data_IF_428796415627
#
_entry.id   IF_428796415627
#
_cell.length_a   1.000
_cell.length_b   1.000
_cell.length_c   1.000
_cell.angle_alpha   90.00
_cell.angle_beta   90.00
_cell.angle_gamma   90.00
#
_symmetry.space_group_name_H-M   'P 1'
#
loop_
_entity.id
_entity.type
_entity.pdbx_description
1 polymer ?
#
# COMPACT_ATOMS: atom_id res chain seq x y z
N UNK A 1 32.23 12.66 18.20
CA UNK A 1 30.87 12.12 17.58
C UNK A 1 29.82 11.93 18.44
N UNK A 2 29.28 12.97 18.14
CA UNK A 2 27.37 12.87 18.96
C UNK A 2 26.91 14.14 18.49
N UNK A 3 26.88 14.40 17.36
CA UNK A 3 26.62 15.45 16.45
C UNK A 3 25.69 14.80 15.26
N UNK A 4 26.10 13.93 15.03
CA UNK A 4 25.42 13.18 13.82
C UNK A 4 24.37 12.29 14.06
N UNK A 5 23.82 12.23 15.56
CA UNK A 5 22.47 11.21 15.50
C UNK A 5 21.60 12.55 16.02
N UNK A 6 22.03 13.73 16.39
CA UNK A 6 20.49 14.59 16.77
C UNK A 6 19.89 14.51 15.41
N UNK A 7 20.17 14.71 13.65
CA UNK A 7 20.02 15.35 12.90
C UNK A 7 19.22 13.71 12.07
N UNK A 8 19.14 13.17 12.16
CA UNK A 8 18.40 11.67 11.86
C UNK A 8 17.61 11.79 12.76
N UNK A 9 17.30 12.11 13.69
CA UNK A 9 15.88 11.31 14.91
C UNK A 9 14.80 12.44 14.47
N UNK A 10 14.73 13.25 13.74
CA UNK A 10 13.87 14.79 13.19
C UNK A 10 13.35 14.63 12.36
N UNK A 11 14.11 13.86 10.99
CA UNK A 11 13.42 13.45 9.93
C UNK A 11 12.87 12.16 9.59
N UNK A 12 13.29 11.51 10.72
CA UNK A 12 12.38 9.99 11.04
C UNK A 12 11.47 10.00 11.32
N UNK A 13 10.59 11.13 12.30
CA UNK A 13 9.11 10.85 12.28
C UNK A 13 8.24 10.98 11.86
N UNK A 14 8.52 12.37 11.10
CA UNK A 14 7.29 12.37 9.61
C UNK A 14 7.08 11.46 8.71
N UNK A 15 8.49 10.40 8.30
CA UNK A 15 8.46 9.46 7.48
C UNK A 15 7.75 8.12 8.40
N UNK A 16 7.91 8.25 9.46
CA UNK A 16 7.54 6.91 10.53
C UNK A 16 5.87 7.19 10.66
N UNK A 17 5.67 8.10 10.49
CA UNK A 17 4.21 8.62 10.96
C UNK A 17 3.54 8.30 9.68
N UNK A 18 4.08 8.50 8.33
CA UNK A 18 3.48 7.87 6.89
C UNK A 18 3.71 6.32 6.77
N UNK A 19 4.55 5.89 7.09
CA UNK A 19 4.78 4.31 7.31
C UNK A 19 3.52 3.74 8.30
N UNK A 20 3.88 3.83 9.34
CA UNK A 20 2.53 3.31 10.15
C UNK A 20 1.31 3.45 9.42
N UNK A 21 0.94 5.10 8.96
CA UNK A 21 -0.42 5.53 8.75
C UNK A 21 -1.09 5.07 7.36
N UNK A 22 0.01 4.80 6.48
CA UNK A 22 -0.41 4.38 5.16
C UNK A 22 -0.01 2.76 4.58
N UNK A 23 1.01 2.25 5.47
CA UNK A 23 1.70 0.69 4.89
C UNK A 23 1.06 -0.26 6.38
N UNK A 24 1.13 0.26 7.43
CA UNK A 24 0.22 -0.78 8.74
C UNK A 24 -0.92 -0.88 8.45
N UNK A 25 -1.87 -0.46 7.15
CA UNK A 25 -3.13 -0.59 7.41
C UNK A 25 -3.44 -1.95 6.75
N UNK A 26 -4.62 -2.57 7.49
CA UNK A 26 -5.45 -2.48 8.53
C UNK A 26 -3.81 -2.65 9.94
N UNK A 27 -4.00 -1.96 11.03
CA UNK A 27 -3.03 -2.47 12.04
C UNK A 27 -3.56 -3.50 12.87
N UNK A 28 -2.40 -4.12 12.59
CA UNK A 28 -2.61 -6.17 13.09
C UNK A 28 -1.27 -6.06 14.31
N UNK A 29 -1.84 -6.78 15.06
CA UNK A 29 -1.32 -7.34 16.50
C UNK A 29 0.21 -7.87 15.63
N UNK A 30 1.29 -7.40 16.40
CA UNK A 30 2.46 -8.42 15.41
C UNK A 30 3.04 -9.55 16.29
N UNK A 31 2.43 -10.01 17.44
CA UNK A 31 2.50 -11.06 18.40
C UNK A 31 1.41 -12.92 17.54
N UNK A 32 1.85 -13.78 17.44
CA UNK A 32 0.95 -14.42 16.94
C UNK A 32 -0.01 -15.22 18.03
N UNK A 33 0.54 -15.30 19.23
CA UNK A 33 0.24 -15.61 20.27
C UNK A 33 -0.76 -14.68 21.02
N UNK A 34 -0.56 -13.42 21.02
CA UNK A 34 -1.25 -12.35 21.83
C UNK A 34 -3.12 -13.08 21.47
N UNK A 35 -3.71 -13.38 22.79
CA UNK A 35 -5.08 -13.70 22.27
C UNK A 35 -6.45 -13.16 21.77
N UNK A 36 -5.62 -12.66 20.71
CA UNK A 36 -6.15 -11.40 20.01
C UNK A 36 -5.54 -11.57 19.03
N UNK A 37 -5.33 -12.62 18.52
CA UNK A 37 -4.33 -12.52 17.28
C UNK A 37 -4.50 -12.27 15.50
N UNK A 38 -5.67 -12.17 15.64
CA UNK A 38 -6.70 -11.30 14.85
C UNK A 38 -7.26 -10.11 14.86
N UNK A 39 -6.18 -9.39 15.75
CA UNK A 39 -7.00 -7.96 16.08
C UNK A 39 -6.29 -6.73 14.88
N UNK A 40 -7.66 -6.60 14.48
CA UNK A 40 -7.10 -5.61 13.22
C UNK A 40 -7.68 -4.25 13.99
N UNK A 41 -6.92 -3.14 13.97
CA UNK A 41 -7.44 -1.89 14.56
C UNK A 41 -7.73 -1.18 13.81
N UNK A 42 -8.83 -0.02 13.55
CA UNK A 42 -9.35 0.68 12.93
C UNK A 42 -8.24 2.15 12.88
N UNK A 43 -7.75 2.00 13.82
CA UNK A 43 -6.80 3.69 13.96
C UNK A 43 -5.81 2.92 15.07
N UNK A 44 -5.17 4.01 14.65
CA UNK A 44 -3.24 3.56 15.05
C UNK A 44 -2.92 3.94 16.88
N UNK A 45 -4.04 5.06 17.30
CA UNK A 45 -4.10 4.90 18.31
C UNK A 45 -4.56 4.03 19.44
N UNK A 46 -5.62 2.88 19.30
CA UNK A 46 -5.91 1.79 19.80
C UNK A 46 -4.96 0.81 19.65
N UNK A 47 -4.13 0.35 18.09
CA UNK A 47 -3.27 -0.72 17.98
C UNK A 47 -2.00 -0.06 19.17
N UNK A 48 -1.43 1.02 19.14
CA UNK A 48 -0.22 1.81 19.80
C UNK A 48 -1.01 1.98 21.70
N UNK A 49 -1.86 1.59 21.96
CA UNK A 49 -2.48 1.52 23.45
C UNK A 49 -2.75 -0.45 23.56
N UNK A 50 -2.86 -0.74 22.23
CA UNK A 50 -2.64 -2.53 22.52
C UNK A 50 -1.33 -2.98 22.45
N UNK A 51 -0.39 -2.36 21.69
CA UNK A 51 0.71 -2.94 21.70
C UNK A 51 1.62 -1.89 23.03
N UNK A 52 1.58 -1.40 23.43
CA UNK A 52 1.71 -0.86 24.76
C UNK A 52 1.27 -1.18 26.11
N UNK A 53 0.08 -2.25 25.86
CA UNK A 53 -0.36 -2.87 27.43
C UNK A 53 -0.61 -3.87 27.23
N UNK A 54 -0.07 -4.40 25.92
CA UNK A 54 0.11 -6.59 26.29
C UNK A 54 1.53 -6.88 25.89
N UNK A 55 2.45 -6.30 25.07
CA UNK A 55 3.47 -6.31 24.83
C UNK A 55 4.51 -5.80 25.47
N UNK A 56 6.04 -6.43 25.32
CA UNK A 56 7.40 -5.79 25.93
C UNK A 56 7.26 -4.38 25.15
N UNK A 57 7.79 -3.50 25.58
CA UNK A 57 8.05 -1.92 25.26
C UNK A 57 9.46 -2.03 24.15
N UNK A 58 10.10 -2.81 24.03
CA UNK A 58 11.20 -3.20 22.84
C UNK A 58 10.74 -3.72 21.44
N UNK A 59 9.24 -3.91 21.65
CA UNK A 59 7.99 -3.65 20.17
C UNK A 59 8.77 -2.88 19.07
N UNK A 60 9.03 -1.68 19.71
CA UNK A 60 8.85 -0.40 18.63
C UNK A 60 10.14 -0.88 17.94
N UNK A 61 11.31 -1.17 18.74
CA UNK A 61 12.37 -2.09 18.09
C UNK A 61 12.06 -2.69 16.72
N UNK A 62 10.99 -3.34 16.54
CA UNK A 62 10.65 -4.33 15.42
C UNK A 62 9.74 -3.72 14.26
N UNK A 63 9.65 -2.38 14.34
CA UNK A 63 8.99 -1.25 13.66
C UNK A 63 10.13 -0.36 13.31
N UNK A 64 11.32 -0.41 13.72
CA UNK A 64 11.94 0.75 13.59
C UNK A 64 13.21 0.65 13.21
N UNK A 65 14.02 -0.59 12.44
CA UNK A 65 15.33 -0.22 12.08
C UNK A 65 15.27 -0.30 10.33
N UNK A 66 16.36 0.56 10.04
CA UNK A 66 16.87 -0.17 8.66
C UNK A 66 17.71 -1.36 8.71
N UNK A 67 17.37 -2.53 9.20
CA UNK A 67 18.22 -3.31 8.61
C UNK A 67 16.87 -4.40 9.64
N UNK A 68 17.04 -5.57 8.45
CA UNK A 68 16.01 -6.41 8.54
C UNK A 68 16.29 -7.55 9.28
N UNK A 69 15.58 -7.84 10.25
CA UNK A 69 15.81 -9.40 11.79
C UNK A 69 14.77 -9.96 11.99
N UNK A 70 15.40 -11.21 12.20
CA UNK A 70 14.51 -11.72 12.96
C UNK A 70 15.04 -12.84 14.25
N UNK A 71 13.86 -12.19 15.42
CA UNK A 71 14.25 -12.82 16.62
C UNK A 71 13.56 -14.32 17.43
N UNK A 72 12.55 -14.83 16.33
CA UNK A 72 11.60 -15.73 16.52
C UNK A 72 12.51 -17.29 16.46
N UNK A 73 12.65 -17.74 17.31
CA UNK A 73 12.83 -18.85 17.63
C UNK A 73 14.26 -18.36 17.29
N UNK A 74 15.08 -17.88 17.49
CA UNK A 74 16.59 -17.46 17.34
C UNK A 74 17.21 -16.63 19.01
N UNK A 75 18.79 -17.41 19.43
CA UNK A 75 19.12 -16.91 20.82
C UNK A 75 19.41 -15.30 20.79
N UNK A 76 20.00 -14.91 19.45
CA UNK A 76 20.61 -14.04 19.09
C UNK A 76 19.58 -13.25 17.71
N UNK A 77 19.23 -12.08 17.36
CA UNK A 77 18.56 -11.47 16.76
C UNK A 77 19.89 -11.82 15.03
N UNK A 78 18.81 -12.14 14.63
CA UNK A 78 19.31 -12.18 13.05
C UNK A 78 19.18 -11.53 12.00
N UNK A 79 20.50 -10.74 11.17
CA UNK A 79 20.48 -9.63 10.54
C UNK A 79 20.20 -10.76 9.44
N UNK A 80 19.12 -9.22 8.36
CA UNK A 80 19.47 -9.72 6.87
C UNK A 80 19.96 -8.40 5.84
N UNK A 81 20.49 -9.04 4.78
CA UNK A 81 20.63 -7.89 4.08
C UNK A 81 19.60 -7.10 2.75
N UNK A 82 18.58 -7.94 2.81
CA UNK A 82 17.30 -7.62 1.98
C UNK A 82 16.36 -8.47 2.53
N UNK A 83 15.22 -7.48 2.04
CA UNK A 83 13.46 -7.79 2.56
C UNK A 83 13.41 -9.31 2.23
N UNK A 84 13.83 -9.85 1.01
CA UNK A 84 13.06 -10.78 0.46
C UNK A 84 13.83 -12.06 1.13
N UNK A 85 15.18 -12.27 1.72
CA UNK A 85 15.70 -12.89 2.45
C UNK A 85 15.36 -13.21 3.78
N UNK A 86 14.34 -11.95 4.24
CA UNK A 86 14.13 -12.45 5.42
C UNK A 86 12.85 -13.00 5.52
N UNK A 87 11.88 -12.72 4.47
CA UNK A 87 10.45 -13.20 4.37
C UNK A 87 11.18 -14.19 4.09
N UNK A 88 11.72 -15.29 3.29
CA UNK A 88 11.69 -16.26 2.98
C UNK A 88 12.45 -16.96 3.84
N UNK A 89 13.24 -16.57 4.87
CA UNK A 89 13.83 -17.03 6.13
C UNK A 89 12.50 -17.25 7.15
N UNK A 90 11.73 -16.33 7.45
CA UNK A 90 10.43 -15.88 8.06
C UNK A 90 9.68 -16.82 8.19
N UNK A 91 9.58 -17.16 6.32
CA UNK A 91 8.04 -18.10 6.46
C UNK A 91 8.43 -19.61 6.29
N UNK A 92 9.84 -19.90 6.64
CA UNK A 92 10.55 -21.44 6.67
C UNK A 92 10.05 -21.84 7.81
N UNK A 93 8.90 -22.53 8.35
CA UNK A 93 8.77 -23.65 8.90
C UNK A 93 9.97 -24.53 9.68
N UNK A 94 10.81 -24.70 8.97
CA UNK A 94 12.02 -25.60 9.24
C UNK A 94 12.86 -24.63 10.19
N UNK A 95 13.17 -23.30 9.98
CA UNK A 95 13.78 -22.40 11.04
C UNK A 95 12.98 -22.05 12.18
N UNK A 96 12.07 -21.99 11.87
CA UNK A 96 11.00 -21.78 13.22
C UNK A 96 10.08 -22.79 13.81
N UNK A 97 10.79 -23.87 14.47
CA UNK A 97 10.11 -25.06 14.62
C UNK A 97 9.64 -25.18 15.40
N UNK A 98 9.31 -23.68 16.75
CA UNK A 98 8.61 -23.80 17.89
C UNK A 98 7.62 -22.48 17.58
N UNK A 99 7.21 -22.50 16.54
CA UNK A 99 5.97 -21.28 15.28
C UNK A 99 4.76 -21.95 14.97
N UNK A 100 3.70 -21.72 16.07
CA UNK A 100 2.69 -22.73 15.28
C UNK A 100 2.17 -22.07 14.98
N UNK A 101 2.08 -20.66 13.55
CA UNK A 101 1.35 -19.81 12.94
C UNK A 101 2.29 -19.03 12.15
N UNK A 102 2.37 -18.77 10.58
CA UNK A 102 2.97 -18.42 9.92
C UNK A 102 2.42 -16.86 9.90
N UNK A 103 3.05 -15.48 10.25
CA UNK A 103 2.86 -14.18 10.34
C UNK A 103 1.97 -13.58 9.27
N UNK A 104 1.00 -13.05 9.19
CA UNK A 104 0.13 -12.60 7.91
C UNK A 104 0.71 -11.45 7.34
N UNK A 105 0.06 -11.18 6.55
CA UNK A 105 0.67 -10.07 5.52
C UNK A 105 1.18 -8.70 6.42
N UNK A 106 -0.17 -7.86 7.07
CA UNK A 106 -0.18 -7.05 8.27
C UNK A 106 1.51 -6.82 9.11
N UNK A 107 1.33 -8.35 9.33
CA UNK A 107 1.99 -8.78 10.18
C UNK A 107 3.50 -8.73 9.93
N UNK A 108 3.46 -9.02 8.74
CA UNK A 108 5.27 -9.01 7.91
C UNK A 108 5.46 -7.57 7.30
N UNK A 109 4.38 -6.85 6.91
CA UNK A 109 4.84 -5.52 6.38
C UNK A 109 5.01 -4.43 7.90
N UNK A 110 4.09 -4.80 8.91
CA UNK A 110 4.88 -3.98 10.22
C UNK A 110 5.74 -4.02 10.50
N UNK A 111 6.77 -5.18 10.16
CA UNK A 111 7.96 -5.64 10.48
C UNK A 111 8.90 -5.13 9.06
N UNK A 112 9.04 -4.77 8.46
CA UNK A 112 9.64 -4.45 7.14
C UNK A 112 10.15 -2.77 7.06
N UNK A 113 11.20 -2.46 6.67
CA UNK A 113 11.48 -1.13 7.00
C UNK A 113 11.69 -0.71 5.65
N UNK A 114 11.11 0.78 4.93
CA UNK A 114 11.05 1.35 3.82
C UNK A 114 12.32 2.28 4.12
N UNK A 115 13.27 2.25 3.10
CA UNK A 115 14.44 3.13 2.85
C UNK A 115 13.92 4.28 2.19
N UNK A 116 14.07 5.50 2.46
CA UNK A 116 14.00 6.98 2.11
C UNK A 116 13.89 7.29 0.31
N UNK A 117 14.52 5.45 -0.02
CA UNK A 117 15.29 5.95 -1.67
C UNK A 117 14.03 5.17 -2.51
N UNK A 118 12.72 4.50 -1.39
CA UNK A 118 11.69 3.96 -2.60
C UNK A 118 11.29 4.98 -3.02
N UNK A 119 11.02 5.67 -4.29
CA UNK A 119 9.55 6.13 -4.75
C UNK A 119 8.37 5.28 -4.69
N UNK A 120 7.53 6.14 -3.61
CA UNK A 120 5.91 6.25 -3.91
C UNK A 120 5.61 4.47 -3.13
N UNK A 121 5.09 4.72 -1.79
CA UNK A 121 3.77 4.03 -1.12
C UNK A 121 2.59 4.25 -2.38
N UNK A 122 2.63 3.05 -3.81
CA UNK A 122 1.82 3.06 -4.63
C UNK A 122 0.90 1.61 -3.98
N UNK A 123 1.28 1.22 -2.70
CA UNK A 123 0.68 -0.16 -2.00
C UNK A 123 -0.33 -0.60 -1.38
N UNK A 124 -0.91 0.95 -0.84
CA UNK A 124 -2.20 0.79 0.37
C UNK A 124 -3.31 0.73 -0.09
N UNK A 125 -3.36 1.43 -1.53
CA UNK A 125 -5.24 1.75 -2.07
C UNK A 125 -4.77 0.12 -2.46
N UNK A 126 -3.82 -0.10 -3.68
CA UNK A 126 -4.08 -1.31 -4.15
C UNK A 126 -4.01 -2.92 -3.47
N UNK A 127 -3.87 -2.93 -1.99
CA UNK A 127 -3.80 -4.14 -1.15
C UNK A 127 -5.76 -3.86 -1.13
N UNK A 128 -6.10 -2.72 -0.26
CA UNK A 128 -7.30 -2.49 -0.02
C UNK A 128 -8.06 -2.63 -0.85
N UNK A 129 -8.08 -2.08 -2.29
CA UNK A 129 -8.81 -2.32 -3.45
C UNK A 129 -8.62 -3.99 -3.81
N UNK A 130 -7.85 -4.64 -4.10
CA UNK A 130 -7.86 -5.87 -4.13
C UNK A 130 -8.70 -6.61 -3.37
N UNK A 131 -8.79 -6.05 -1.74
CA UNK A 131 -9.25 -6.94 -1.29
C UNK A 131 -11.11 -6.67 -1.23
N UNK A 132 -11.24 -5.51 -1.35
CA UNK A 132 -12.83 -4.78 -1.69
C UNK A 132 -13.63 -5.75 -3.12
N UNK A 133 -12.92 -5.70 -3.80
CA UNK A 133 -13.38 -6.15 -5.68
C UNK A 133 -12.85 -8.03 -4.83
N UNK A 134 -11.97 -8.67 -4.32
CA UNK A 134 -12.73 -10.02 -4.57
C UNK A 134 -13.87 -10.29 -3.20
N UNK A 135 -13.92 -9.24 -2.39
CA UNK A 135 -15.33 -9.20 -1.80
C UNK A 135 -16.81 -8.84 -2.25
N UNK A 136 -16.63 -8.72 -4.33
CA UNK A 136 -17.70 -7.88 -4.58
C UNK A 136 -17.81 -6.68 -4.86
N UNK A 137 -17.32 -6.00 -4.31
CA UNK A 137 -17.10 -4.61 -4.37
C UNK A 137 -17.72 -4.20 -6.05
N UNK A 138 -18.35 -3.35 -6.54
CA UNK A 138 -18.58 -2.60 -7.74
C UNK A 138 -17.67 -1.48 -7.63
N UNK A 139 -16.98 -1.86 -9.01
CA UNK A 139 -16.13 -0.80 -8.91
C UNK A 139 -16.56 0.54 -10.46
N UNK A 140 -17.51 -0.19 -10.65
CA UNK A 140 -18.43 0.55 -11.70
C UNK A 140 -19.34 1.66 -11.03
N UNK A 141 -19.81 2.37 -9.79
CA UNK A 141 -20.17 3.03 -9.48
C UNK A 141 -19.81 4.24 -9.38
N UNK A 142 -20.28 5.18 -10.21
CA UNK A 142 -19.87 6.67 -9.95
C UNK A 142 -20.35 6.94 -9.00
N UNK A 143 -19.96 8.05 -8.49
CA UNK A 143 -19.79 9.16 -7.45
C UNK A 143 -20.93 10.31 -8.11
N UNK A 144 -21.83 10.47 -6.90
CA UNK A 144 -22.69 11.70 -7.31
C UNK A 144 -22.19 12.75 -7.46
N UNK A 145 -21.03 13.58 -6.80
CA UNK A 145 -20.54 14.76 -7.39
C UNK A 145 -19.78 14.44 -8.29
N UNK A 146 -19.15 13.90 -9.23
CA UNK A 146 -18.34 14.19 -10.32
C UNK A 146 -18.68 12.77 -11.29
N UNK A 147 -19.38 12.25 -11.31
CA UNK A 147 -19.72 10.85 -11.87
C UNK A 147 -18.41 9.82 -12.01
N UNK A 148 -17.32 10.07 -11.26
CA UNK A 148 -16.24 9.74 -11.72
C UNK A 148 -16.20 8.04 -10.73
N UNK A 149 -16.17 6.57 -11.83
CA UNK A 149 -15.99 5.23 -11.34
C UNK A 149 -14.47 5.30 -10.34
N UNK A 150 -14.31 4.32 -9.60
CA UNK A 150 -13.18 4.33 -8.80
C UNK A 150 -11.89 4.15 -9.94
N UNK A 151 -11.89 3.50 -10.91
CA UNK A 151 -10.89 3.98 -12.48
C UNK A 151 -10.54 5.55 -12.59
N UNK A 152 -12.23 5.98 -12.49
CA UNK A 152 -11.54 7.62 -12.91
C UNK A 152 -11.37 7.96 -11.99
N UNK A 153 -11.44 8.05 -10.39
CA UNK A 153 -10.75 8.57 -9.55
C UNK A 153 -9.33 8.39 -9.45
N UNK A 154 -8.70 6.96 -9.65
CA UNK A 154 -6.98 6.71 -9.26
C UNK A 154 -6.15 7.50 -10.81
N UNK A 155 -6.95 7.27 -12.20
CA UNK A 155 -6.61 8.78 -12.97
C UNK A 155 -6.22 9.56 -12.83
N UNK A 156 -6.85 10.48 -12.55
CA UNK A 156 -7.85 12.03 -12.24
C UNK A 156 -6.74 12.14 -11.19
N UNK A 157 -5.97 11.15 -9.87
CA UNK A 157 -5.12 11.38 -9.02
C UNK A 157 -3.47 11.32 -9.08
N UNK A 158 -3.34 10.19 -11.14
CA UNK A 158 -2.35 10.00 -11.26
C UNK A 158 -1.81 8.84 -10.39
N UNK A 159 -2.87 7.41 -9.84
CA UNK A 159 -2.08 6.76 -9.20
C UNK A 159 -1.97 5.83 -10.27
N UNK A 160 -0.68 5.82 -11.10
CA UNK A 160 -0.63 4.55 -12.09
C UNK A 160 -0.96 3.16 -11.64
N UNK A 161 -0.45 2.66 -10.50
CA UNK A 161 -0.77 1.52 -10.12
C UNK A 161 -2.23 1.03 -9.76
N UNK A 162 -2.87 2.13 -9.11
CA UNK A 162 -4.17 1.20 -8.79
C UNK A 162 -5.26 1.65 -10.12
N UNK A 163 -4.68 2.43 -11.09
CA UNK A 163 -5.61 2.69 -12.34
C UNK A 163 -4.84 0.91 -12.91
N UNK A 164 -4.18 0.11 -12.73
CA UNK A 164 -3.62 -0.93 -13.32
C UNK A 164 -4.36 -1.93 -12.52
N UNK A 165 -4.42 -1.90 -11.29
CA UNK A 165 -4.88 -2.85 -10.59
C UNK A 165 -6.50 -2.61 -10.91
N UNK A 166 -7.34 -1.42 -10.93
CA UNK A 166 -8.63 -1.14 -10.75
C UNK A 166 -9.34 -1.91 -12.50
N UNK A 167 -8.06 -1.37 -13.40
CA UNK A 167 -8.58 -2.04 -15.37
C UNK A 167 -8.34 -3.55 -15.13
N UNK A 168 -7.25 -4.34 -14.33
CA UNK A 168 -7.28 -6.12 -14.23
C UNK A 168 -8.53 -6.29 -13.52
N UNK A 169 -9.03 -5.55 -12.79
CA UNK A 169 -10.57 -5.86 -12.10
C UNK A 169 -11.62 -5.32 -13.23
N UNK A 170 -11.34 -4.88 -14.20
CA UNK A 170 -12.38 -4.82 -14.95
C UNK A 170 -12.64 -3.78 -15.31
N UNK A 171 -12.61 -2.76 -14.79
CA UNK A 171 -12.55 -1.47 -14.75
C UNK A 171 -13.10 -0.84 -16.15
N UNK A 172 -14.09 0.08 -16.43
CA UNK A 172 -14.16 0.87 -17.45
C UNK A 172 -13.00 1.67 -18.21
N UNK A 173 -12.06 1.96 -18.92
CA UNK A 173 -11.10 2.67 -19.59
C UNK A 173 -11.94 3.85 -20.24
N UNK A 174 -12.98 3.29 -20.84
CA UNK A 174 -14.13 4.61 -21.26
C UNK A 174 -14.84 5.13 -20.86
N UNK A 175 -14.78 5.19 -19.32
CA UNK A 175 -15.94 6.17 -18.43
C UNK A 175 -15.37 7.57 -18.97
N UNK A 176 -16.91 8.08 -18.30
CA UNK A 176 -16.39 9.64 -18.32
C UNK A 176 -16.56 9.97 -17.00
N UNK A 177 -16.21 11.09 -16.81
CA UNK A 177 -16.73 12.42 -15.81
C UNK A 177 -18.04 13.26 -15.68
N UNK A 178 -18.39 13.46 -15.00
CA UNK A 178 -19.51 14.69 -15.22
C UNK A 178 -19.02 16.16 -15.74
N UNK A 179 -17.98 16.14 -15.75
CA UNK A 179 -16.77 17.12 -16.93
C UNK A 179 -17.06 17.00 -18.31
N UNK A 180 -17.03 15.58 -18.58
CA UNK A 180 -17.16 14.96 -20.03
C UNK A 180 -15.90 14.37 -20.65
N UNK A 181 -14.93 14.28 -19.49
CA UNK A 181 -13.49 13.91 -19.48
C UNK A 181 -13.35 12.95 -19.78
N UNK A 182 -12.55 11.82 -20.71
CA UNK A 182 -11.96 10.93 -21.08
C UNK A 182 -11.35 10.32 -20.10
N UNK A 183 -10.48 9.40 -19.34
CA UNK A 183 -9.59 8.88 -19.15
C UNK A 183 -8.18 8.92 -19.71
N UNK A 184 -8.28 8.15 -20.92
CA UNK A 184 -7.06 8.94 -21.64
C UNK A 184 -7.09 10.09 -22.61
N UNK A 185 -8.31 10.69 -22.41
CA UNK A 185 -7.74 12.19 -22.87
C UNK A 185 -7.17 13.37 -21.57
N UNK A 186 -7.38 12.75 -19.99
CA UNK A 186 -6.99 12.92 -19.29
C UNK A 186 -5.61 12.76 -18.89
N UNK A 187 -5.10 11.38 -18.89
CA UNK A 187 -3.81 11.01 -18.90
C UNK A 187 -2.88 11.85 -19.67
N UNK A 188 -3.47 12.29 -21.09
CA UNK A 188 -2.43 12.52 -22.13
C UNK A 188 -2.48 14.34 -21.59
N UNK A 189 -3.66 15.04 -21.55
CA UNK A 189 -3.33 16.10 -21.47
C UNK A 189 -2.43 16.81 -19.72
N UNK A 190 -2.39 15.77 -18.84
CA UNK A 190 -1.55 15.45 -18.13
C UNK A 190 0.13 15.27 -18.54
N UNK A 191 0.30 14.67 -19.28
CA UNK A 191 1.64 13.58 -20.14
C UNK A 191 1.55 12.51 -19.23
N UNK A 192 0.89 12.03 -18.15
CA UNK A 192 1.24 10.34 -17.61
C UNK A 192 1.03 9.19 -18.40
N UNK A 193 2.11 9.50 -19.09
CA UNK A 193 2.57 8.16 -20.12
C UNK A 193 2.21 6.45 -19.77
N UNK A 194 2.46 6.58 -18.66
CA UNK A 194 2.69 4.98 -17.47
C UNK A 194 0.85 4.74 -17.85
N UNK A 195 0.14 5.88 -16.76
CA UNK A 195 -1.64 5.63 -17.29
C UNK A 195 -2.35 5.65 -18.49
N UNK A 196 -1.45 6.35 -19.59
CA UNK A 196 -1.95 6.23 -20.80
C UNK A 196 -1.53 4.33 -21.36
N UNK A 197 -0.47 4.53 -21.49
CA UNK A 197 -0.26 2.74 -21.47
C UNK A 197 -1.27 1.66 -21.30
N UNK A 198 -1.39 2.04 -19.63
CA UNK A 198 -2.09 1.06 -18.98
C UNK A 198 -3.47 1.29 -19.84
N UNK A 199 -4.12 2.23 -19.83
CA UNK A 199 -5.67 2.37 -20.47
C UNK A 199 -5.73 1.85 -21.57
N UNK A 200 -4.61 2.02 -22.23
CA UNK A 200 -4.60 1.45 -23.74
C UNK A 200 -4.37 0.06 -23.67
N UNK A 201 -3.63 -0.60 -23.15
CA UNK A 201 -3.71 -2.08 -23.20
C UNK A 201 -4.80 -2.74 -22.63
N UNK A 202 -5.79 -2.02 -21.69
CA UNK A 202 -7.24 -2.11 -21.34
C UNK A 202 -8.70 -1.55 -22.58
N UNK A 203 -7.81 -1.54 -24.22
CA UNK A 203 -8.64 -1.34 -24.93
C UNK A 203 -9.54 0.06 -24.59
N UNK A 204 -8.47 1.13 -24.12
CA UNK A 204 -9.13 2.07 -24.02
C UNK A 204 -9.59 3.05 -25.25
N UNK A 205 -10.38 3.47 -25.89
CA UNK A 205 -11.08 4.11 -27.71
C UNK A 205 -10.20 4.94 -27.34
N UNK A 206 -8.94 5.29 -28.48
CA UNK A 206 -8.21 6.40 -28.50
C UNK A 206 -8.88 7.12 -29.67
N UNK A 207 -9.95 7.17 -29.81
CA UNK A 207 -10.37 8.24 -30.80
C UNK A 207 -12.32 8.57 -30.06
N UNK A 208 -12.17 8.16 -29.05
CA UNK A 208 -13.06 8.48 -27.88
C UNK A 208 -12.70 10.01 -27.48
N UNK A 209 -14.14 11.04 -27.91
CA UNK A 209 -13.99 12.43 -27.70
C UNK A 209 -14.53 12.75 -26.29
N UNK A 210 -14.04 13.76 -25.70
CA UNK A 210 -14.50 14.48 -24.62
C UNK A 210 -15.69 14.79 -24.92
N UNK A 211 -17.24 14.99 -24.17
CA UNK A 211 -18.02 15.58 -24.23
C UNK A 211 -18.14 16.82 -24.35
N UNK A 212 -17.21 17.29 -23.78
CA UNK A 212 -17.16 18.64 -23.57
C UNK A 212 -16.70 19.85 -24.62
N UNK A 213 -15.49 18.99 -25.11
CA UNK A 213 -14.87 19.43 -25.92
C UNK A 213 -14.80 19.13 -27.50
N UNK A 214 -15.47 18.26 -27.89
CA UNK A 214 -15.53 17.46 -28.68
C UNK A 214 -14.23 16.85 -29.45
N UNK A 215 -12.95 16.92 -28.38
CA UNK A 215 -11.55 16.31 -28.88
C UNK A 215 -11.14 15.28 -28.19
N UNK A 216 -9.93 14.36 -29.23
CA UNK A 216 -9.92 12.63 -29.09
C UNK A 216 -8.54 13.50 -28.10
N UNK A 217 -7.90 12.20 -27.63
CA UNK A 217 -6.49 12.15 -26.35
C UNK A 217 -5.73 13.29 -27.37
N UNK A 218 -5.28 12.96 -28.74
CA UNK A 218 -4.35 13.49 -29.74
C UNK A 218 -4.45 14.95 -30.19
N UNK A 219 -5.97 15.74 -29.85
CA UNK A 219 -6.35 16.75 -30.47
C UNK A 219 -5.84 17.87 -29.55
#
# INVERSE_FOLDING_TARGET
MALERAGLEQVDEEYWKLHIEEDIKPYGCLYPRCSRSLVLFAHRQEWESHMKSKHPSHWMQTVHTLTWFCDVDHNDTLAFETELQRREHVLDPALHPNREELPNEPQLAATTVRHKDHEASYGGYDGITKLLVNHGANIHIADQRYGRTALAWADFNDYETLVGTLTEAGGNPDAFDNFGRTLLGQAVEGGDEGTARILMAANADCELRDLKSGRTPLA
#
